data_IF_402620551166
#
_entry.id   IF_402620551166
#
_cell.length_a   1.000
_cell.length_b   1.000
_cell.length_c   1.000
_cell.angle_alpha   90.00
_cell.angle_beta   90.00
_cell.angle_gamma   90.00
#
_symmetry.space_group_name_H-M   'P 1'
#
loop_
_entity.id
_entity.type
_entity.pdbx_description
1 polymer ?
#
# COMPACT_ATOMS: atom_id res chain seq x y z
N UNK A 1 -29.19 0.45 -63.25
CA UNK A 1 -28.49 1.63 -62.82
C UNK A 1 -28.04 1.18 -61.52
N UNK A 2 -26.79 0.85 -61.04
CA UNK A 2 -26.48 0.14 -59.78
C UNK A 2 -25.04 1.03 -59.17
N UNK A 3 -25.50 1.87 -58.27
CA UNK A 3 -24.53 2.43 -57.80
C UNK A 3 -23.57 1.92 -56.48
N UNK A 4 -22.22 1.70 -56.59
CA UNK A 4 -21.50 1.40 -55.37
C UNK A 4 -21.10 1.85 -54.65
N UNK A 5 -20.68 1.91 -53.66
CA UNK A 5 -19.35 2.91 -52.58
C UNK A 5 -19.73 4.28 -52.79
N UNK A 6 -21.40 4.14 -52.40
CA UNK A 6 -21.68 5.53 -52.04
C UNK A 6 -21.30 5.52 -49.78
N UNK A 7 -20.82 6.65 -49.78
CA UNK A 7 -20.74 6.93 -48.17
C UNK A 7 -21.46 6.83 -47.29
N UNK A 8 -21.61 7.00 -46.27
CA UNK A 8 -23.25 7.35 -45.26
C UNK A 8 -23.76 8.70 -45.80
N UNK A 9 -24.34 9.25 -45.98
CA UNK A 9 -25.40 10.29 -46.34
C UNK A 9 -26.43 10.50 -46.71
N UNK A 10 -26.96 11.76 -46.99
CA UNK A 10 -28.52 11.80 -47.35
C UNK A 10 -28.15 12.08 -48.83
N UNK A 11 -28.69 11.22 -49.83
CA UNK A 11 -28.50 11.29 -51.14
C UNK A 11 -30.21 11.65 -52.10
N UNK A 12 -29.79 11.86 -52.96
CA UNK A 12 -31.17 12.28 -53.85
C UNK A 12 -30.67 12.38 -55.33
N UNK A 13 -31.29 11.69 -55.72
CA UNK A 13 -31.06 11.32 -57.72
C UNK A 13 -32.32 11.54 -58.19
N UNK A 14 -32.36 11.84 -59.82
CA UNK A 14 -33.34 12.22 -60.81
C UNK A 14 -32.79 11.92 -62.55
N UNK A 15 -33.82 11.29 -62.64
CA UNK A 15 -33.12 10.90 -64.43
C UNK A 15 -33.64 11.85 -65.20
N UNK A 16 -33.23 12.14 -66.06
CA UNK A 16 -34.13 12.48 -67.60
C UNK A 16 -33.38 12.36 -68.78
N UNK A 17 -34.67 12.13 -69.74
CA UNK A 17 -34.12 10.99 -71.28
C UNK A 17 -33.67 12.16 -71.90
N UNK A 18 -32.49 11.55 -73.02
CA UNK A 18 -31.85 12.81 -73.95
C UNK A 18 -31.88 12.16 -74.80
N UNK A 19 -32.85 12.66 -76.07
CA UNK A 19 -32.70 12.33 -77.23
C UNK A 19 -31.91 13.44 -78.42
N UNK A 20 -31.63 12.66 -80.10
CA UNK A 20 -30.93 13.62 -80.81
C UNK A 20 -32.23 14.88 -81.10
N UNK A 21 -33.16 14.95 -80.69
CA UNK A 21 -33.81 16.09 -80.89
C UNK A 21 -33.60 17.03 -80.22
N UNK A 22 -33.99 16.63 -78.48
CA UNK A 22 -33.60 17.40 -77.54
C UNK A 22 -33.25 16.50 -76.16
N UNK A 23 -33.24 17.04 -75.07
CA UNK A 23 -33.34 16.49 -73.45
C UNK A 23 -34.60 16.83 -72.52
N UNK A 24 -35.15 15.78 -72.61
CA UNK A 24 -36.72 15.84 -71.95
C UNK A 24 -36.50 16.30 -70.74
N UNK A 25 -37.81 16.46 -69.55
CA UNK A 25 -37.68 17.33 -68.40
C UNK A 25 -36.87 16.51 -67.73
N UNK A 26 -36.88 16.61 -66.54
CA UNK A 26 -36.47 16.04 -65.24
C UNK A 26 -37.31 14.95 -64.36
N UNK A 27 -37.04 14.09 -63.69
CA UNK A 27 -37.69 13.35 -63.17
C UNK A 27 -38.15 14.23 -61.57
N UNK A 28 -39.22 13.75 -60.97
CA UNK A 28 -39.16 14.33 -59.72
C UNK A 28 -37.72 13.47 -58.86
N UNK A 29 -37.15 14.49 -57.48
CA UNK A 29 -36.14 13.83 -57.15
C UNK A 29 -36.63 12.26 -56.25
N UNK A 30 -35.93 11.48 -56.21
CA UNK A 30 -36.29 10.19 -54.87
C UNK A 30 -35.07 10.38 -54.14
N UNK A 31 -35.17 10.38 -53.30
CA UNK A 31 -34.62 10.74 -51.94
C UNK A 31 -34.27 9.36 -50.82
N UNK A 32 -32.89 9.14 -50.58
CA UNK A 32 -32.64 8.26 -49.64
C UNK A 32 -31.39 8.70 -49.25
N UNK A 33 -31.76 7.65 -47.82
CA UNK A 33 -30.35 7.91 -46.45
C UNK A 33 -29.59 6.53 -46.33
N UNK A 34 -28.27 6.38 -47.00
CA UNK A 34 -27.18 5.62 -46.20
C UNK A 34 -27.25 5.64 -44.67
N UNK A 35 -27.41 5.06 -43.90
CA UNK A 35 -26.78 4.86 -42.56
C UNK A 35 -25.10 4.13 -42.56
N UNK A 36 -23.92 4.63 -41.57
CA UNK A 36 -23.52 4.05 -41.40
C UNK A 36 -23.74 2.48 -40.91
N UNK A 37 -22.37 1.64 -41.53
CA UNK A 37 -22.91 0.72 -40.26
C UNK A 37 -22.50 0.73 -38.60
N UNK A 38 -23.56 0.95 -37.82
CA UNK A 38 -22.82 0.75 -36.33
C UNK A 38 -21.63 0.60 -35.84
N UNK A 39 -20.94 1.30 -35.61
CA UNK A 39 -19.58 0.83 -35.28
C UNK A 39 -19.38 -0.02 -33.56
N UNK A 40 -19.43 -0.91 -34.07
CA UNK A 40 -19.84 -2.17 -33.60
C UNK A 40 -18.31 -2.09 -32.72
N UNK A 41 -17.96 -1.46 -31.52
CA UNK A 41 -17.10 -1.20 -30.62
C UNK A 41 -16.69 -3.01 -30.40
N UNK A 42 -15.62 -3.66 -30.38
CA UNK A 42 -15.26 -5.17 -30.23
C UNK A 42 -15.34 -4.68 -28.65
N UNK A 43 -16.75 -5.71 -28.44
CA UNK A 43 -17.09 -5.98 -26.70
C UNK A 43 -15.91 -6.16 -26.08
N UNK A 44 -15.29 -7.49 -26.82
CA UNK A 44 -14.04 -8.49 -26.45
C UNK A 44 -12.93 -6.86 -26.02
N UNK A 45 -11.88 -6.49 -26.96
CA UNK A 45 -10.97 -4.91 -26.47
C UNK A 45 -11.72 -4.43 -25.17
N UNK A 46 -12.96 -4.34 -25.30
CA UNK A 46 -13.19 -3.08 -23.97
C UNK A 46 -13.54 -3.80 -22.64
N UNK A 47 -13.45 -5.38 -22.86
CA UNK A 47 -13.80 -6.08 -21.50
C UNK A 47 -12.45 -6.69 -21.16
N UNK A 48 -10.93 -6.73 -22.05
CA UNK A 48 -9.72 -7.24 -21.76
C UNK A 48 -9.10 -5.93 -21.62
N UNK A 49 -9.62 -4.91 -21.76
CA UNK A 49 -8.68 -3.63 -20.99
C UNK A 49 -9.19 -3.28 -19.93
N UNK A 50 -10.34 -3.50 -19.88
CA UNK A 50 -10.62 -3.61 -18.38
C UNK A 50 -10.49 -4.25 -17.55
N UNK A 51 -10.36 -5.79 -18.11
CA UNK A 51 -9.74 -6.63 -16.79
C UNK A 51 -8.15 -6.43 -16.97
N UNK A 52 -7.55 -6.52 -17.55
CA UNK A 52 -5.91 -6.23 -17.67
C UNK A 52 -5.67 -4.60 -16.58
N UNK A 53 -6.66 -3.66 -16.44
CA UNK A 53 -6.46 -2.90 -15.81
C UNK A 53 -6.92 -3.07 -14.16
N UNK A 54 -7.60 -3.45 -13.86
CA UNK A 54 -8.03 -4.46 -12.64
C UNK A 54 -6.76 -5.26 -11.65
N UNK A 55 -6.33 -5.48 -12.84
CA UNK A 55 -5.11 -7.13 -12.80
C UNK A 55 -4.07 -6.09 -12.08
N UNK A 56 -3.80 -5.13 -13.14
CA UNK A 56 -2.81 -3.78 -12.99
C UNK A 56 -2.61 -3.24 -11.25
N UNK A 57 -3.92 -2.33 -11.51
CA UNK A 57 -4.02 -1.89 -9.71
C UNK A 57 -4.04 -3.31 -8.78
N UNK A 58 -4.75 -4.60 -8.57
CA UNK A 58 -4.16 -5.58 -7.70
C UNK A 58 -2.98 -5.63 -7.06
N UNK A 59 -2.27 -5.77 -8.26
CA UNK A 59 -0.64 -5.93 -8.32
C UNK A 59 -0.25 -5.00 -7.58
N UNK A 60 -0.48 -3.58 -7.74
CA UNK A 60 0.17 -2.52 -7.71
C UNK A 60 -0.01 -2.09 -5.90
N UNK A 61 -1.41 -2.72 -5.67
CA UNK A 61 -1.86 -2.24 -4.24
C UNK A 61 -1.05 -3.44 -3.05
N UNK A 62 -1.26 -4.73 -3.61
CA UNK A 62 -0.44 -6.32 -2.83
C UNK A 62 0.90 -5.56 -2.77
N UNK A 63 1.62 -4.84 -3.53
CA UNK A 63 3.50 -4.30 -4.09
C UNK A 63 3.24 -3.30 -2.27
N UNK A 64 2.46 -2.49 -2.41
CA UNK A 64 2.52 -1.24 -1.81
C UNK A 64 2.41 -1.79 -0.53
N UNK A 65 1.53 -2.70 -0.09
CA UNK A 65 0.90 -2.98 0.92
C UNK A 65 2.39 -4.03 1.83
N UNK A 66 3.20 -4.72 0.69
CA UNK A 66 4.38 -5.71 1.24
C UNK A 66 5.39 -4.60 1.43
N UNK A 67 5.49 -4.28 0.63
CA UNK A 67 7.04 -2.58 0.60
C UNK A 67 6.35 -1.55 2.23
N UNK A 68 5.26 -1.19 2.03
CA UNK A 68 5.10 -0.70 4.12
C UNK A 68 5.50 -1.60 4.87
N UNK A 69 4.60 -2.94 4.41
CA UNK A 69 5.37 -3.35 5.97
C UNK A 69 6.46 -3.97 6.08
N UNK A 70 7.15 -3.88 4.73
CA UNK A 70 8.66 -4.69 5.00
C UNK A 70 9.36 -2.84 5.80
N UNK A 71 8.87 -1.53 4.98
CA UNK A 71 9.57 -0.66 5.57
C UNK A 71 9.23 -0.11 7.40
N UNK A 72 8.12 -0.71 7.79
CA UNK A 72 7.48 -0.84 8.97
C UNK A 72 8.48 -1.72 9.79
N UNK A 73 8.35 -3.11 9.56
CA UNK A 73 9.20 -4.18 10.29
C UNK A 73 10.87 -3.20 10.23
N UNK A 74 11.29 -2.64 9.45
CA UNK A 74 12.95 -1.89 9.47
C UNK A 74 13.52 -0.89 10.20
N UNK A 75 11.35 -0.38 10.96
CA UNK A 75 11.55 1.03 11.61
C UNK A 75 11.55 0.46 13.12
N UNK A 76 10.76 -0.67 13.27
CA UNK A 76 10.20 -1.27 14.63
C UNK A 76 12.01 -2.20 14.84
N UNK A 77 12.52 -1.70 15.88
CA UNK A 77 13.55 -2.49 16.55
C UNK A 77 12.76 -4.20 17.00
N UNK A 78 13.45 -5.12 16.73
CA UNK A 78 13.28 -6.45 16.76
C UNK A 78 12.70 -7.05 18.47
N UNK A 79 12.74 -6.37 19.31
CA UNK A 79 12.16 -5.93 20.86
C UNK A 79 10.67 -5.54 20.88
N UNK A 80 10.29 -4.68 19.83
CA UNK A 80 8.83 -4.42 19.83
C UNK A 80 8.11 -5.69 19.43
N UNK A 81 8.84 -6.61 18.67
CA UNK A 81 8.17 -7.80 18.42
C UNK A 81 7.91 -9.07 19.40
N UNK A 82 8.82 -9.15 20.65
CA UNK A 82 8.54 -10.20 21.36
C UNK A 82 7.54 -9.38 23.07
N UNK A 83 6.76 -8.09 22.59
CA UNK A 83 6.18 -7.68 23.60
C UNK A 83 5.00 -7.78 23.90
N UNK A 84 4.11 -7.87 22.84
CA UNK A 84 2.85 -8.97 22.44
C UNK A 84 2.82 -9.17 23.55
N UNK A 85 2.75 -9.25 24.61
CA UNK A 85 1.19 -9.93 25.90
C UNK A 85 -0.02 -8.83 25.00
N UNK A 86 -1.09 -9.36 24.95
CA UNK A 86 -2.19 -8.74 24.64
C UNK A 86 -2.79 -7.41 26.03
N UNK A 87 -2.25 -6.47 25.77
CA UNK A 87 -2.92 -5.52 26.92
C UNK A 87 -1.91 -4.11 25.97
N UNK A 88 -3.04 -3.51 25.21
CA UNK A 88 -2.57 -2.57 24.96
C UNK A 88 -1.46 -1.51 25.93
N UNK A 89 -2.20 -1.07 26.94
CA UNK A 89 -1.79 -0.39 28.26
C UNK A 89 -0.01 -0.64 28.40
N UNK A 90 0.44 -1.58 27.97
CA UNK A 90 1.83 -2.07 27.87
C UNK A 90 2.65 -0.57 26.52
N UNK A 91 1.75 -0.71 25.89
CA UNK A 91 2.63 0.08 24.47
C UNK A 91 2.49 1.53 24.84
N UNK A 92 1.50 2.14 25.68
CA UNK A 92 1.51 3.61 26.23
C UNK A 92 2.47 3.45 27.42
N UNK A 93 2.91 2.67 27.86
CA UNK A 93 3.97 2.52 29.14
C UNK A 93 5.23 2.94 28.92
N UNK A 94 6.10 1.87 27.38
CA UNK A 94 6.44 2.15 26.70
C UNK A 94 6.91 3.56 26.27
N UNK A 95 5.94 4.11 25.81
CA UNK A 95 6.08 5.45 25.06
C UNK A 95 6.06 6.41 26.14
N UNK A 96 5.72 6.25 27.26
CA UNK A 96 5.55 7.00 28.27
C UNK A 96 6.74 6.77 29.57
N UNK A 97 7.59 6.28 29.49
CA UNK A 97 8.76 5.62 30.78
C UNK A 97 9.47 6.81 30.70
N UNK A 98 9.11 7.80 32.01
CA UNK A 98 9.91 8.79 32.75
C UNK A 98 10.96 8.20 33.45
N UNK A 99 12.22 8.35 33.59
CA UNK A 99 13.14 8.11 34.27
C UNK A 99 12.83 8.47 35.71
N UNK A 100 12.76 7.45 36.78
CA UNK A 100 11.97 8.45 38.48
C UNK A 100 13.94 8.61 39.07
N UNK A 101 13.80 9.02 40.10
CA UNK A 101 14.61 9.00 41.08
C UNK A 101 15.34 7.49 41.40
N UNK A 102 15.12 6.52 40.94
CA UNK A 102 15.17 5.11 41.24
C UNK A 102 16.50 4.68 40.20
N UNK A 103 15.79 5.48 38.66
CA UNK A 103 16.50 5.25 37.93
C UNK A 103 18.35 5.44 37.59
N UNK A 104 19.13 4.29 37.48
CA UNK A 104 20.82 4.10 37.18
C UNK A 104 21.10 3.95 36.14
N UNK A 105 22.28 4.78 35.47
CA UNK A 105 22.51 4.93 34.32
C UNK A 105 23.45 3.35 34.60
N UNK A 106 23.55 2.78 33.61
CA UNK A 106 23.99 1.23 33.23
C UNK A 106 25.70 1.47 33.25
N UNK A 107 26.31 2.61 33.10
CA UNK A 107 27.88 2.70 33.58
C UNK A 107 28.37 2.88 35.16
N UNK A 108 27.06 3.34 35.64
CA UNK A 108 27.23 3.20 37.48
C UNK A 108 26.97 1.97 38.26
N UNK A 109 26.91 0.96 37.39
CA UNK A 109 26.79 -0.23 37.72
C UNK A 109 27.31 -1.38 37.02
N UNK A 110 28.51 -2.20 37.65
CA UNK A 110 29.28 -3.06 37.34
C UNK A 110 28.52 -4.53 37.83
N UNK A 111 28.15 -5.49 36.72
CA UNK A 111 28.33 -6.48 36.53
C UNK A 111 29.85 -7.61 37.21
N UNK A 112 29.71 -8.42 37.90
CA UNK A 112 30.96 -9.00 38.69
C UNK A 112 29.78 -10.66 38.18
N UNK A 113 30.47 -11.64 39.32
CA UNK A 113 30.20 -13.45 38.87
C UNK A 113 28.39 -13.45 38.92
N UNK A 114 28.13 -14.42 38.52
CA UNK A 114 26.95 -14.68 38.26
C UNK A 114 26.75 -15.87 39.65
N UNK A 115 25.63 -15.41 40.23
CA UNK A 115 25.04 -15.61 41.80
C UNK A 115 24.10 -16.88 41.38
N UNK A 116 23.24 -16.97 40.53
CA UNK A 116 22.28 -18.07 40.29
C UNK A 116 21.37 -17.32 39.44
N UNK A 117 20.47 -18.52 38.65
CA UNK A 117 20.01 -18.12 37.34
C UNK A 117 18.71 -19.34 37.79
N UNK A 118 17.78 -18.75 37.36
CA UNK A 118 16.40 -18.76 37.55
C UNK A 118 15.09 -18.90 36.02
N UNK A 119 14.11 -19.17 36.09
CA UNK A 119 12.72 -19.29 34.79
C UNK A 119 12.64 -17.36 34.63
N UNK A 120 12.83 -16.70 35.56
CA UNK A 120 12.55 -15.09 35.37
C UNK A 120 13.60 -14.13 34.95
N UNK A 121 15.38 -14.99 34.88
CA UNK A 121 16.44 -13.98 34.30
C UNK A 121 17.56 -14.80 35.58
N UNK A 122 18.48 -14.39 35.53
CA UNK A 122 19.86 -14.32 36.40
C UNK A 122 20.13 -13.09 36.76
N UNK A 123 20.91 -13.84 37.96
CA UNK A 123 21.12 -12.85 39.20
C UNK A 123 22.66 -12.69 39.12
N UNK A 124 23.40 -11.64 39.07
CA UNK A 124 24.32 -11.36 39.13
C UNK A 124 25.08 -10.48 40.52
N UNK A 125 26.40 -10.71 41.00
CA UNK A 125 26.94 -9.76 42.06
C UNK A 125 27.14 -8.87 41.26
N UNK A 126 26.85 -7.44 41.98
CA UNK A 126 27.43 -6.02 40.80
C UNK A 126 28.08 -5.08 42.32
N UNK A 127 28.56 -4.15 41.58
CA UNK A 127 28.69 -3.15 42.41
C UNK A 127 28.49 -1.94 41.53
N UNK A 128 28.53 -0.64 42.72
CA UNK A 128 27.62 0.60 42.77
C UNK A 128 29.09 1.45 42.61
N UNK A 129 29.09 1.87 41.20
CA UNK A 129 30.09 2.77 41.19
C UNK A 129 29.86 4.84 41.04
N UNK A 130 30.05 4.91 42.85
CA UNK A 130 29.77 6.19 43.28
C UNK A 130 28.10 6.85 43.18
N UNK A 131 27.24 4.93 42.89
CA UNK A 131 26.22 5.44 43.39
C UNK A 131 25.65 6.51 44.67
N UNK A 132 24.76 7.06 44.64
CA UNK A 132 24.51 7.60 46.20
C UNK A 132 22.91 7.73 46.08
N UNK A 133 22.43 7.19 47.30
CA UNK A 133 20.97 7.30 47.20
C UNK A 133 20.21 8.68 47.33
N UNK A 134 19.10 8.85 46.92
CA UNK A 134 18.25 10.10 47.75
C UNK A 134 18.51 10.26 49.01
N UNK A 135 18.49 9.50 50.33
CA UNK A 135 19.10 9.59 51.43
C UNK A 135 20.93 9.62 51.42
N UNK A 136 21.15 10.27 50.80
CA UNK A 136 22.46 10.33 50.51
C UNK A 136 23.67 9.10 51.07
N UNK A 137 23.47 7.71 50.66
CA UNK A 137 23.73 6.64 51.15
C UNK A 137 24.56 6.13 50.10
N UNK A 138 25.97 6.18 50.06
CA UNK A 138 26.76 5.53 49.08
C UNK A 138 26.54 4.36 48.96
N UNK A 139 25.58 3.67 47.53
CA UNK A 139 25.84 2.07 47.29
C UNK A 139 26.82 1.02 46.95
N UNK A 140 27.02 0.28 47.78
CA UNK A 140 28.48 -0.22 46.63
C UNK A 140 27.96 -1.77 46.96
N UNK A 141 28.08 -2.60 47.53
CA UNK A 141 27.99 -4.32 46.85
C UNK A 141 26.29 -4.57 46.60
N UNK A 142 26.09 -5.11 45.71
CA UNK A 142 24.64 -5.27 45.32
C UNK A 142 23.91 -6.69 44.56
N UNK A 143 23.05 -7.47 44.73
CA UNK A 143 22.50 -8.26 43.28
C UNK A 143 21.58 -7.40 42.14
N UNK A 144 22.34 -7.74 41.14
CA UNK A 144 21.82 -7.21 39.54
C UNK A 144 21.17 -8.15 39.02
N UNK A 145 19.63 -7.90 39.27
CA UNK A 145 18.60 -9.07 38.52
C UNK A 145 19.02 -8.71 36.69
N UNK A 146 18.61 -9.85 36.32
CA UNK A 146 18.82 -9.23 34.61
C UNK A 146 17.70 -9.99 33.73
N UNK A 147 17.06 -9.66 32.99
CA UNK A 147 15.83 -10.33 32.46
C UNK A 147 16.99 -11.18 30.80
N UNK A 148 15.93 -12.95 31.14
CA UNK A 148 16.58 -13.43 30.28
C UNK A 148 16.04 -13.27 28.69
N UNK A 149 16.96 -12.70 27.91
CA UNK A 149 16.73 -12.44 26.68
C UNK A 149 16.21 -13.89 25.87
#
# INVERSE_FOLDING_TARGET
>A
MHFRHLSAGNYSFRVRAVSLAQRGPWTRKFHFVIVDAPRQLDTSVLVVSVGCSLVLIGVGVVLAVALSRRHLKRMLPGYVQHVFSANPEYISQLEVYEPDEWELRRQDVELLNELGRGSFGTVYAGHGRNVVSSCGVRFGDCAVKTVSQ
#
